data_IF_637803315395
#
_entry.id   IF_637803315395
#
_cell.length_a   1.000
_cell.length_b   1.000
_cell.length_c   1.000
_cell.angle_alpha   90.00
_cell.angle_beta   90.00
_cell.angle_gamma   90.00
#
_symmetry.space_group_name_H-M   'P 1'
#
loop_
_entity.id
_entity.type
_entity.pdbx_description
1 polymer ?
#
# COMPACT_ATOMS: atom_id res chain seq x y z
N UNK A 1 -3.52 3.98 -36.04
CA UNK A 1 -4.58 4.98 -35.75
C UNK A 1 -5.28 4.83 -36.18
N UNK A 2 -4.96 5.95 -37.69
CA UNK A 2 -5.94 6.15 -38.79
C UNK A 2 -6.92 4.55 -39.25
N UNK A 3 -6.56 3.68 -39.08
CA UNK A 3 -7.23 2.59 -39.55
C UNK A 3 -8.42 2.25 -38.75
N UNK A 4 -7.80 2.57 -36.92
CA UNK A 4 -8.95 2.39 -36.21
C UNK A 4 -9.70 3.33 -35.73
N UNK A 5 -9.32 4.93 -36.16
CA UNK A 5 -10.29 6.43 -35.96
C UNK A 5 -11.30 5.76 -37.07
N UNK A 6 -11.06 5.62 -38.12
CA UNK A 6 -11.75 5.52 -39.59
C UNK A 6 -12.63 4.28 -38.97
N UNK A 7 -12.29 3.01 -38.59
CA UNK A 7 -13.17 1.72 -37.54
C UNK A 7 -14.59 2.37 -36.62
N UNK A 8 -14.00 3.41 -35.97
CA UNK A 8 -14.62 4.06 -35.10
C UNK A 8 -15.91 4.63 -35.81
N UNK A 9 -14.94 5.70 -36.78
CA UNK A 9 -16.12 6.65 -37.46
C UNK A 9 -16.89 6.10 -38.23
N UNK A 10 -17.03 4.58 -38.44
CA UNK A 10 -17.75 3.76 -39.45
C UNK A 10 -19.27 2.90 -38.19
N UNK A 11 -19.27 3.35 -37.16
CA UNK A 11 -19.80 2.77 -36.24
C UNK A 11 -21.27 3.79 -36.30
N UNK A 12 -20.77 5.04 -36.45
CA UNK A 12 -21.89 6.39 -36.09
C UNK A 12 -22.54 6.95 -37.22
N UNK A 13 -23.47 7.40 -36.66
CA UNK A 13 -23.98 8.47 -37.97
C UNK A 13 -23.83 9.77 -37.32
N UNK A 14 -22.34 10.49 -38.10
CA UNK A 14 -22.19 11.99 -37.54
C UNK A 14 -23.38 13.32 -37.70
N UNK A 15 -24.40 12.98 -38.45
CA UNK A 15 -25.73 13.79 -38.74
C UNK A 15 -26.45 14.03 -37.18
N UNK A 16 -26.68 13.09 -36.40
CA UNK A 16 -27.01 12.60 -35.22
C UNK A 16 -26.27 13.12 -34.08
N UNK A 17 -26.99 14.26 -33.56
CA UNK A 17 -26.20 14.97 -32.38
C UNK A 17 -25.20 13.94 -31.37
N UNK A 18 -26.11 13.14 -31.00
CA UNK A 18 -25.39 11.90 -29.30
C UNK A 18 -25.02 11.19 -30.10
N UNK A 19 -24.48 10.75 -31.71
CA UNK A 19 -23.98 9.72 -32.50
C UNK A 19 -22.38 10.42 -32.05
N UNK A 20 -22.59 11.41 -32.73
CA UNK A 20 -21.48 12.64 -32.87
C UNK A 20 -21.20 12.75 -31.44
N UNK A 21 -21.70 13.17 -30.45
CA UNK A 21 -20.86 13.04 -29.22
C UNK A 21 -20.33 11.69 -28.97
N UNK A 22 -20.80 10.43 -28.88
CA UNK A 22 -20.02 9.19 -28.95
C UNK A 22 -18.59 8.89 -29.85
N UNK A 23 -19.08 9.07 -30.84
CA UNK A 23 -17.76 9.69 -31.62
C UNK A 23 -16.65 10.27 -31.01
N UNK A 24 -17.41 10.93 -31.13
CA UNK A 24 -16.26 11.98 -30.03
C UNK A 24 -15.39 11.61 -29.19
N UNK A 25 -16.12 10.67 -28.40
CA UNK A 25 -16.01 10.45 -26.57
C UNK A 25 -14.95 9.03 -26.97
N UNK A 26 -15.65 8.18 -28.10
CA UNK A 26 -14.83 6.71 -28.38
C UNK A 26 -13.13 7.12 -28.67
N UNK A 27 -13.21 8.49 -29.72
CA UNK A 27 -12.10 8.79 -30.47
C UNK A 27 -10.95 9.57 -29.32
N UNK A 28 -11.75 10.02 -28.38
CA UNK A 28 -10.67 10.62 -27.27
C UNK A 28 -10.09 9.96 -26.54
N UNK A 29 -11.05 8.92 -26.36
CA UNK A 29 -10.18 7.59 -25.45
C UNK A 29 -9.00 7.02 -26.20
N UNK A 30 -9.63 6.58 -27.23
CA UNK A 30 -8.18 6.15 -28.17
C UNK A 30 -6.81 7.09 -28.42
N UNK A 31 -7.02 8.65 -28.55
CA UNK A 31 -6.36 9.12 -29.06
C UNK A 31 -5.24 9.44 -27.81
N UNK A 32 -5.81 9.40 -26.72
CA UNK A 32 -5.22 9.40 -25.10
C UNK A 32 -4.13 8.09 -25.17
N UNK A 33 -4.20 6.90 -25.66
CA UNK A 33 -3.31 6.01 -25.89
C UNK A 33 -1.86 6.80 -26.82
N UNK A 34 -1.77 7.83 -27.19
CA UNK A 34 -0.58 8.07 -27.63
C UNK A 34 0.28 9.12 -26.59
N UNK A 35 1.61 8.14 -26.60
CA UNK A 35 2.20 8.86 -25.93
C UNK A 35 3.12 10.73 -26.10
N UNK A 36 2.73 10.72 -27.85
CA UNK A 36 3.38 11.89 -27.93
C UNK A 36 1.73 13.24 -27.59
N UNK A 37 2.01 13.85 -27.42
CA UNK A 37 1.35 15.63 -27.32
C UNK A 37 0.81 15.88 -28.83
N UNK A 38 2.21 15.97 -29.48
CA UNK A 38 1.88 16.77 -31.24
C UNK A 38 0.90 15.02 -31.97
N UNK A 39 1.28 13.70 -31.82
CA UNK A 39 0.25 12.85 -32.14
C UNK A 39 -1.17 13.30 -31.82
N UNK A 40 -1.36 13.87 -30.54
CA UNK A 40 -2.77 13.43 -30.05
C UNK A 40 -3.35 14.73 -30.60
N UNK A 41 -2.43 16.31 -30.97
CA UNK A 41 -3.25 17.01 -31.51
C UNK A 41 -3.62 16.62 -32.81
N UNK A 42 -2.54 16.25 -33.53
CA UNK A 42 -2.75 16.01 -34.71
C UNK A 42 -3.76 15.15 -35.27
N UNK A 43 -4.11 13.71 -34.07
CA UNK A 43 -5.79 12.96 -34.61
C UNK A 43 -6.82 14.05 -33.97
N UNK A 44 -6.53 14.42 -33.18
CA UNK A 44 -7.60 15.46 -32.77
C UNK A 44 -8.27 16.34 -33.29
N UNK A 45 -6.92 17.30 -34.22
CA UNK A 45 -7.67 17.91 -35.38
C UNK A 45 -8.40 17.03 -36.23
N UNK A 46 -8.04 16.21 -36.56
CA UNK A 46 -9.16 15.18 -37.97
C UNK A 46 -10.25 14.67 -37.70
N UNK A 47 -10.04 14.49 -36.12
CA UNK A 47 -11.39 13.86 -35.66
C UNK A 47 -12.57 15.24 -35.03
N UNK A 48 -12.16 16.49 -34.80
CA UNK A 48 -12.77 17.73 -34.87
C UNK A 48 -13.24 18.20 -36.24
N UNK A 49 -12.42 17.97 -37.08
CA UNK A 49 -13.34 18.23 -38.27
C UNK A 49 -14.27 17.26 -38.82
N UNK A 50 -14.17 15.68 -38.70
CA UNK A 50 -14.74 15.03 -39.06
C UNK A 50 -16.11 14.99 -38.57
N UNK A 51 -16.31 15.57 -37.10
CA UNK A 51 -16.94 15.79 -36.00
C UNK A 51 -17.95 17.40 -36.72
N UNK A 52 -17.30 18.02 -37.25
CA UNK A 52 -17.73 19.39 -37.25
C UNK A 52 -17.91 19.81 -36.06
N UNK A 53 -17.00 20.07 -35.02
CA UNK A 53 -16.72 20.52 -33.77
C UNK A 53 -15.29 21.56 -33.48
N UNK A 54 -15.51 22.23 -33.01
CA UNK A 54 -13.77 22.71 -32.16
C UNK A 54 -12.49 22.22 -31.75
N UNK A 55 -11.59 22.26 -32.60
CA UNK A 55 -10.39 22.09 -32.14
C UNK A 55 -9.90 21.92 -30.60
N UNK A 56 -10.49 22.97 -30.17
CA UNK A 56 -10.86 23.41 -28.47
C UNK A 56 -11.49 22.20 -27.70
N UNK A 57 -12.81 22.20 -28.51
CA UNK A 57 -13.47 21.19 -27.64
C UNK A 57 -12.89 19.61 -27.87
N UNK A 58 -12.21 19.45 -28.50
CA UNK A 58 -12.05 18.03 -28.86
C UNK A 58 -10.11 17.97 -27.97
N UNK A 59 -9.56 19.09 -28.07
CA UNK A 59 -8.53 18.88 -26.39
C UNK A 59 -9.27 18.80 -25.58
N UNK A 60 -9.95 19.52 -25.24
CA UNK A 60 -10.76 19.49 -23.66
C UNK A 60 -11.06 17.60 -23.63
N UNK A 61 -11.99 17.02 -24.63
CA UNK A 61 -12.25 15.89 -24.59
C UNK A 61 -10.96 14.58 -24.31
N UNK A 62 -9.95 15.01 -25.16
CA UNK A 62 -9.07 14.14 -25.43
C UNK A 62 -7.80 14.52 -23.62
N UNK A 63 -7.96 15.55 -22.96
CA UNK A 63 -7.34 15.75 -22.08
C UNK A 63 -8.11 14.90 -20.39
N UNK A 64 -9.71 15.23 -20.79
CA UNK A 64 -10.31 14.65 -20.10
C UNK A 64 -10.46 12.67 -19.76
N UNK A 65 -10.10 12.57 -21.02
CA UNK A 65 -9.94 10.99 -21.25
C UNK A 65 -8.50 10.60 -20.44
N UNK A 66 -7.44 11.61 -21.28
CA UNK A 66 -5.91 11.16 -20.07
C UNK A 66 -6.35 11.00 -19.06
N UNK A 67 -6.71 12.09 -18.44
CA UNK A 67 -6.79 12.15 -17.01
C UNK A 67 -7.69 11.03 -16.24
N UNK A 68 -9.02 10.06 -16.89
CA UNK A 68 -9.64 9.40 -16.27
C UNK A 68 -8.40 7.56 -16.78
N UNK A 69 -7.80 8.24 -17.53
CA UNK A 69 -7.02 6.81 -17.61
C UNK A 69 -6.14 7.06 -16.43
N UNK A 70 -5.02 8.23 -16.39
CA UNK A 70 -4.40 7.97 -15.24
C UNK A 70 -4.65 7.46 -13.89
N UNK A 71 -5.81 8.46 -13.57
CA UNK A 71 -6.22 7.96 -12.24
C UNK A 71 -6.95 6.32 -12.30
N UNK A 72 -7.59 5.44 -13.70
CA UNK A 72 -7.70 4.21 -13.44
C UNK A 72 -6.19 3.67 -13.27
N UNK A 73 -5.49 4.08 -13.88
CA UNK A 73 -3.88 3.36 -13.41
C UNK A 73 -3.20 3.08 -12.13
N UNK A 74 -3.49 4.90 -11.69
CA UNK A 74 -3.10 4.48 -10.11
C UNK A 74 -4.18 4.19 -9.45
N UNK A 75 -5.29 3.77 -9.57
CA UNK A 75 -5.93 3.02 -8.70
C UNK A 75 -5.90 1.46 -9.02
N UNK A 76 -5.81 1.33 -10.24
CA UNK A 76 -5.24 -0.64 -10.54
C UNK A 76 -3.86 -0.46 -9.66
N UNK A 77 -2.94 0.28 -9.48
CA UNK A 77 -1.78 0.41 -8.83
C UNK A 77 -2.01 0.55 -7.58
N UNK A 78 -2.55 1.00 -6.87
CA UNK A 78 -3.27 1.17 -5.37
C UNK A 78 -3.70 -0.12 -4.71
N UNK A 79 -4.62 -0.52 -5.97
CA UNK A 79 -5.31 -1.97 -5.23
C UNK A 79 -4.59 -3.38 -5.76
N UNK A 80 -3.31 -3.18 -6.79
CA UNK A 80 -2.35 -4.24 -6.50
C UNK A 80 -1.10 -3.92 -5.51
N UNK A 81 -0.69 -2.59 -5.06
CA UNK A 81 0.03 -2.30 -3.95
C UNK A 81 -0.66 -3.06 -2.52
N UNK A 82 -2.05 -2.75 -2.43
CA UNK A 82 -3.29 -3.19 -1.73
C UNK A 82 -3.03 -4.80 -1.34
N UNK A 83 -3.64 -5.66 -2.40
CA UNK A 83 -3.09 -6.98 -2.62
C UNK A 83 -2.54 -8.26 -1.81
N UNK A 84 -1.21 -7.48 -1.80
CA UNK A 84 -0.24 -8.10 -0.48
C UNK A 84 -0.81 -8.00 0.55
N UNK A 85 -1.53 -6.62 1.05
CA UNK A 85 -1.53 -6.34 2.53
C UNK A 85 -3.06 -7.25 2.74
N UNK A 86 -4.11 -7.41 1.78
CA UNK A 86 -5.20 -7.92 1.84
C UNK A 86 -5.24 -9.86 2.17
N UNK A 87 -3.62 -10.20 1.56
CA UNK A 87 -3.36 -11.57 1.38
C UNK A 87 -2.82 -12.08 2.55
N UNK A 88 -2.17 -10.79 3.46
CA UNK A 88 -1.33 -11.04 4.69
C UNK A 88 -2.37 -11.05 5.77
N UNK A 89 -3.91 -10.10 5.89
CA UNK A 89 -4.90 -10.51 6.87
C UNK A 89 -4.93 -11.52 7.60
N UNK A 90 -4.73 -12.16 8.88
CA UNK A 90 -5.18 -13.03 8.98
C UNK A 90 -7.19 -13.50 8.57
N UNK A 91 -7.06 -14.98 8.78
CA UNK A 91 -8.60 -15.48 8.04
C UNK A 91 -9.45 -14.74 8.84
N UNK A 92 -9.29 -15.70 10.32
CA UNK A 92 -9.94 -14.75 11.75
C UNK A 92 -9.83 -13.58 11.85
N UNK A 93 -11.60 -13.37 11.57
CA UNK A 93 -11.73 -11.78 12.14
C UNK A 93 -11.30 -11.29 13.30
N UNK A 94 -11.21 -12.27 14.11
CA UNK A 94 -10.86 -11.99 15.47
C UNK A 94 -9.05 -11.19 15.56
N UNK A 95 -8.39 -11.74 14.82
CA UNK A 95 -6.96 -11.51 14.40
C UNK A 95 -6.82 -10.65 13.06
N UNK A 96 -7.55 -9.42 12.97
CA UNK A 96 -7.56 -8.75 11.65
C UNK A 96 -6.75 -7.50 12.30
N UNK A 97 -5.64 -6.85 11.90
CA UNK A 97 -4.84 -6.48 11.83
C UNK A 97 -5.63 -4.72 11.33
N UNK A 98 -5.16 -3.88 12.48
CA UNK A 98 -5.65 -2.20 11.80
C UNK A 98 -4.90 -1.71 10.95
N UNK A 99 -3.37 -1.52 11.71
CA UNK A 99 -2.08 -1.46 11.19
C UNK A 99 -1.47 -2.70 10.64
N UNK A 100 -1.72 -3.04 9.24
CA UNK A 100 -1.05 -3.73 8.48
C UNK A 100 0.67 -3.29 8.29
N UNK A 101 1.05 -2.42 8.56
CA UNK A 101 2.60 -2.15 8.28
C UNK A 101 3.46 -2.43 9.83
N UNK A 102 3.34 -2.07 10.30
CA UNK A 102 3.23 -2.52 12.06
C UNK A 102 3.09 -3.61 12.27
N UNK A 103 1.92 -4.67 11.91
CA UNK A 103 1.70 -5.61 11.97
C UNK A 103 2.67 -6.79 11.24
N UNK A 104 2.94 -6.39 9.97
CA UNK A 104 3.76 -7.01 9.45
C UNK A 104 5.36 -7.05 10.14
N UNK A 105 5.67 -6.08 10.39
CA UNK A 105 7.06 -5.87 11.08
C UNK A 105 6.90 -6.57 12.63
N UNK A 106 6.05 -6.44 12.98
CA UNK A 106 5.44 -7.11 14.73
C UNK A 106 5.99 -8.77 14.81
N UNK A 107 4.86 -9.36 13.73
CA UNK A 107 5.09 -10.78 13.49
C UNK A 107 6.92 -10.90 12.81
N UNK A 108 7.44 -9.92 12.19
CA UNK A 108 8.76 -10.39 11.75
C UNK A 108 9.86 -10.60 13.07
N UNK A 109 9.02 -9.76 13.91
CA UNK A 109 10.45 -9.36 14.79
C UNK A 109 9.83 -11.00 16.59
N UNK A 110 8.79 -11.39 16.20
CA UNK A 110 7.88 -12.89 16.93
C UNK A 110 8.61 -13.81 16.19
N UNK A 111 8.85 -14.03 14.57
CA UNK A 111 9.40 -15.33 14.27
C UNK A 111 11.05 -14.90 14.16
N UNK A 112 11.51 -14.02 14.12
CA UNK A 112 13.32 -13.94 14.41
C UNK A 112 13.28 -14.18 15.94
N UNK A 113 12.87 -13.87 16.76
CA UNK A 113 12.88 -14.01 17.97
C UNK A 113 12.34 -15.72 18.46
N UNK A 114 11.69 -16.36 17.63
CA UNK A 114 11.54 -17.06 18.01
C UNK A 114 12.69 -18.65 17.70
N UNK A 115 12.84 -17.67 16.32
CA UNK A 115 14.15 -18.93 15.09
C UNK A 115 14.99 -18.91 16.25
N UNK A 116 16.07 -17.55 16.83
CA UNK A 116 17.11 -17.29 17.05
C UNK A 116 16.97 -16.07 18.14
N UNK A 117 16.42 -16.90 19.68
CA UNK A 117 16.31 -16.07 20.57
C UNK A 117 17.07 -14.85 21.06
N UNK A 118 18.42 -15.29 20.96
CA UNK A 118 19.79 -14.51 21.23
C UNK A 118 19.24 -12.54 20.68
N UNK A 119 18.22 -13.10 19.26
CA UNK A 119 18.09 -11.28 18.53
C UNK A 119 17.53 -10.36 19.90
N UNK A 120 16.60 -11.30 20.65
CA UNK A 120 16.06 -10.50 21.92
C UNK A 120 16.58 -9.31 22.51
N UNK A 121 18.26 -9.94 22.56
CA UNK A 121 19.14 -8.61 23.08
C UNK A 121 19.52 -7.41 22.68
N UNK A 122 19.42 -7.51 21.05
CA UNK A 122 19.69 -6.06 20.26
C UNK A 122 17.63 -5.00 20.17
N UNK A 123 16.90 -5.83 20.86
CA UNK A 123 15.70 -5.34 20.84
C UNK A 123 15.30 -4.63 22.21
N UNK A 124 16.08 -4.74 23.62
CA UNK A 124 16.01 -4.07 24.45
C UNK A 124 14.44 -3.02 24.70
N UNK A 125 15.13 -1.69 23.64
CA UNK A 125 13.90 -0.89 23.56
C UNK A 125 12.56 -1.00 23.34
N UNK A 126 12.64 -1.99 22.36
CA UNK A 126 11.39 -2.39 21.91
C UNK A 126 9.89 -2.96 23.24
N UNK A 127 8.86 -2.16 23.30
CA UNK A 127 8.03 -2.36 24.58
C UNK A 127 6.53 -3.31 23.74
N UNK A 128 6.04 -3.90 24.74
CA UNK A 128 4.63 -4.84 23.89
C UNK A 128 4.01 -3.66 23.84
N UNK A 129 3.45 -2.08 24.56
CA UNK A 129 2.88 -1.50 24.49
C UNK A 129 3.03 -0.98 23.36
N UNK A 130 4.05 -1.10 22.29
CA UNK A 130 4.43 -0.19 20.94
C UNK A 130 3.46 -1.20 19.96
N UNK A 131 3.50 -2.64 19.94
CA UNK A 131 2.73 -3.25 19.14
C UNK A 131 0.96 -2.81 18.77
N UNK A 132 1.04 -2.63 17.17
CA UNK A 132 -0.34 -2.36 16.91
C UNK A 132 -1.36 -3.72 17.49
N UNK A 133 -0.91 -4.81 17.44
CA UNK A 133 -1.63 -6.06 17.78
C UNK A 133 -1.57 -6.42 19.60
N UNK A 134 -2.41 -6.48 20.21
CA UNK A 134 -2.61 -7.01 21.65
C UNK A 134 -1.96 -8.49 21.78
N UNK A 135 -2.41 -9.34 20.92
CA UNK A 135 -1.73 -10.80 20.43
C UNK A 135 -0.14 -10.88 20.31
N UNK A 136 -0.12 -9.94 19.58
CA UNK A 136 1.25 -9.98 19.22
C UNK A 136 2.29 -9.61 20.30
N UNK A 137 1.74 -8.40 20.94
CA UNK A 137 2.71 -7.48 21.86
C UNK A 137 2.50 -8.83 23.10
N UNK A 138 1.33 -8.79 23.43
CA UNK A 138 1.26 -10.22 24.41
C UNK A 138 2.51 -11.43 24.70
N UNK A 139 2.43 -11.70 23.00
CA UNK A 139 3.16 -12.79 22.76
C UNK A 139 4.83 -12.12 23.28
N UNK A 140 5.89 -11.25 22.71
CA UNK A 140 6.28 -10.36 22.45
C UNK A 140 7.10 -10.57 24.36
N UNK A 141 6.23 -10.48 24.48
CA UNK A 141 6.38 -9.72 26.30
C UNK A 141 6.82 -11.45 26.99
N UNK A 142 5.97 -12.14 26.67
CA UNK A 142 5.91 -13.87 27.33
C UNK A 142 7.99 -14.04 26.72
N UNK A 143 7.82 -13.79 25.89
CA UNK A 143 9.15 -14.54 24.76
C UNK A 143 10.12 -13.45 25.71
N UNK A 144 10.65 -12.18 25.82
CA UNK A 144 11.06 -11.43 26.77
C UNK A 144 11.53 -11.77 27.93
N UNK A 145 10.09 -12.00 28.52
CA UNK A 145 10.20 -12.48 29.93
C UNK A 145 11.35 -13.86 30.53
N UNK A 146 10.53 -15.05 29.30
CA UNK A 146 11.53 -15.67 29.21
C UNK A 146 13.00 -16.50 29.26
N UNK A 147 13.19 -15.40 27.95
CA UNK A 147 14.75 -14.97 27.64
C UNK A 147 15.43 -14.67 28.45
N UNK A 148 15.00 -13.40 29.62
CA UNK A 148 15.76 -12.86 30.58
C UNK A 148 16.03 -14.17 31.76
N UNK A 149 14.84 -14.77 31.92
CA UNK A 149 15.15 -15.86 32.94
C UNK A 149 16.05 -16.59 32.23
N UNK A 150 16.44 -17.13 31.46
CA UNK A 150 17.33 -18.14 30.90
C UNK A 150 16.67 -19.21 30.05
N UNK A 151 15.48 -19.40 30.49
CA UNK A 151 14.18 -20.25 29.92
C UNK A 151 14.18 -20.50 28.50
N UNK A 152 13.73 -21.85 28.05
CA UNK A 152 13.61 -21.88 26.78
C UNK A 152 12.20 -20.89 25.91
N UNK A 153 12.65 -20.38 24.89
CA UNK A 153 12.06 -19.91 24.04
C UNK A 153 11.39 -20.39 23.11
N UNK A 154 10.18 -20.87 22.84
CA UNK A 154 9.68 -21.71 21.76
C UNK A 154 8.22 -21.63 21.78
N UNK A 155 7.53 -21.96 20.61
CA UNK A 155 6.54 -21.74 20.24
C UNK A 155 5.51 -22.49 21.48
N UNK A 156 5.51 -23.66 21.38
CA UNK A 156 4.97 -24.75 23.03
C UNK A 156 5.33 -24.43 24.08
N UNK A 157 6.03 -23.42 24.68
CA UNK A 157 5.92 -23.12 25.84
C UNK A 157 4.81 -21.30 25.80
N UNK A 158 4.60 -20.90 25.02
CA UNK A 158 3.70 -19.92 25.13
C UNK A 158 2.51 -20.21 25.63
N UNK A 159 2.28 -19.56 27.09
CA UNK A 159 1.13 -20.14 28.23
C UNK A 159 0.26 -18.97 27.62
N UNK A 160 -1.06 -18.82 28.02
CA UNK A 160 -2.41 -18.20 28.36
C UNK A 160 -2.54 -18.22 26.42
N UNK A 161 -2.37 -18.50 25.79
CA UNK A 161 -2.62 -18.53 24.14
C UNK A 161 -3.97 -19.74 24.16
N UNK A 162 -5.10 -19.10 24.09
CA UNK A 162 -5.93 -20.08 22.97
C UNK A 162 -5.98 -21.20 22.13
N UNK A 163 -6.83 -21.45 21.51
CA UNK A 163 -6.04 -22.89 20.29
C UNK A 163 -6.23 -21.83 19.10
N UNK A 164 -7.09 -21.14 18.82
CA UNK A 164 -6.84 -20.05 17.49
C UNK A 164 -6.02 -18.55 17.41
N UNK A 165 -5.58 -18.38 18.68
CA UNK A 165 -4.08 -17.56 19.19
C UNK A 165 -2.88 -18.13 18.96
N UNK A 166 -2.63 -19.62 19.10
CA UNK A 166 -1.96 -20.58 18.57
C UNK A 166 -1.68 -20.91 17.80
N UNK A 167 -2.87 -21.18 16.88
CA UNK A 167 -2.78 -21.29 15.43
C UNK A 167 -2.30 -20.22 14.61
N UNK A 168 -2.60 -19.32 15.10
CA UNK A 168 -2.32 -18.15 14.51
C UNK A 168 -0.84 -17.66 14.37
N UNK A 169 -0.31 -17.67 15.65
CA UNK A 169 1.28 -17.85 15.69
C UNK A 169 1.88 -18.94 15.11
N UNK A 170 1.16 -19.84 14.92
CA UNK A 170 2.30 -20.80 14.59
C UNK A 170 2.17 -20.14 12.88
N UNK A 171 1.52 -19.98 12.08
CA UNK A 171 1.18 -19.38 10.96
C UNK A 171 1.75 -18.49 10.52
N UNK A 172 1.89 -17.42 11.78
CA UNK A 172 3.22 -15.94 11.22
C UNK A 172 4.38 -16.99 11.03
N UNK A 173 4.85 -17.83 12.01
CA UNK A 173 6.41 -18.14 11.94
C UNK A 173 6.55 -19.06 10.78
N UNK A 174 5.62 -19.84 10.37
CA UNK A 174 5.59 -20.54 9.19
C UNK A 174 5.71 -19.59 7.82
N UNK A 175 4.74 -18.26 8.10
CA UNK A 175 4.99 -17.02 6.48
C UNK A 175 6.61 -16.60 6.64
N UNK A 176 7.22 -16.79 7.65
CA UNK A 176 8.23 -15.84 8.14
C UNK A 176 9.63 -17.01 8.04
N UNK A 177 9.82 -17.41 7.37
CA UNK A 177 11.32 -18.70 7.13
C UNK A 177 11.87 -17.90 6.71
N UNK A 178 12.40 -16.55 6.50
CA UNK A 178 13.45 -16.35 5.34
C UNK A 178 14.86 -16.25 6.67
N UNK A 179 15.75 -16.01 6.26
CA UNK A 179 16.99 -16.26 7.27
C UNK A 179 16.39 -15.28 7.95
N UNK A 180 17.52 -14.74 9.84
CA UNK A 180 17.26 -14.01 10.82
C UNK A 180 18.69 -13.44 10.01
N UNK A 181 18.26 -11.72 10.31
CA UNK A 181 19.18 -10.70 10.04
C UNK A 181 19.15 -9.27 10.78
N UNK A 182 20.07 -9.01 11.49
CA UNK A 182 20.08 -8.09 12.18
C UNK A 182 19.63 -6.39 11.73
N UNK A 183 20.20 -6.09 11.23
CA UNK A 183 19.47 -5.21 9.81
C UNK A 183 18.48 -4.93 9.43
N UNK A 184 17.83 -6.00 9.21
CA UNK A 184 16.19 -6.23 9.45
C UNK A 184 15.26 -6.24 10.33
N UNK A 185 15.89 -6.73 11.81
CA UNK A 185 15.31 -6.71 12.78
C UNK A 185 15.55 -5.49 13.30
N UNK A 186 16.39 -4.45 13.25
CA UNK A 186 16.50 -3.27 13.37
C UNK A 186 15.54 -2.19 12.53
N UNK A 187 15.26 -2.30 11.71
CA UNK A 187 14.31 -1.77 10.60
C UNK A 187 12.98 -2.33 10.72
N UNK A 188 12.51 -3.08 11.25
CA UNK A 188 11.39 -3.75 11.70
C UNK A 188 10.82 -3.06 13.30
N UNK A 189 11.83 -3.08 14.33
CA UNK A 189 11.70 -1.96 15.55
C UNK A 189 11.51 -0.56 14.87
N UNK A 190 12.36 0.00 14.39
CA UNK A 190 12.12 1.30 13.94
C UNK A 190 10.51 1.63 13.11
N UNK A 191 10.32 0.40 12.23
CA UNK A 191 8.91 0.52 11.76
C UNK A 191 7.79 0.89 12.88
N UNK A 192 8.03 -0.57 13.96
CA UNK A 192 6.87 -0.23 14.97
C UNK A 192 6.76 0.70 16.02
N UNK A 193 8.14 1.29 16.42
CA UNK A 193 8.49 2.58 16.97
C UNK A 193 7.47 3.58 16.44
N UNK A 194 8.26 3.97 15.11
CA UNK A 194 7.48 5.20 14.25
C UNK A 194 5.76 5.37 14.18
N UNK A 195 5.25 3.94 13.62
CA UNK A 195 3.85 3.22 13.62
C UNK A 195 2.99 3.65 14.92
N UNK A 196 3.91 3.75 16.26
CA UNK A 196 3.27 3.83 17.69
C UNK A 196 3.43 5.36 17.84
N UNK A 197 4.46 5.84 17.59
CA UNK A 197 4.63 7.35 17.56
C UNK A 197 3.37 7.93 17.06
N UNK A 198 3.24 7.73 15.66
CA UNK A 198 1.99 8.51 14.57
C UNK A 198 0.84 7.78 15.28
N UNK A 199 0.22 7.02 15.53
CA UNK A 199 -1.30 6.94 16.05
C UNK A 199 -1.20 7.35 17.52
N UNK A 200 -0.63 8.19 17.92
CA UNK A 200 -0.50 8.44 19.06
C UNK A 200 -0.76 10.01 19.13
N UNK A 201 -0.94 10.83 17.78
CA UNK A 201 -0.85 12.18 17.60
C UNK A 201 -1.95 12.85 17.24
N UNK A 202 -3.45 12.80 18.10
CA UNK A 202 -4.50 13.18 18.35
C UNK A 202 -5.14 14.48 17.73
N UNK A 203 -3.96 15.35 18.05
CA UNK A 203 -4.16 16.86 17.59
C UNK A 203 -3.21 17.69 16.59
N UNK A 204 -4.10 18.76 16.08
CA UNK A 204 -3.29 19.43 14.91
C UNK A 204 -1.54 19.70 15.20
N UNK A 205 -1.44 20.24 16.98
CA UNK A 205 -0.45 21.23 17.11
C UNK A 205 0.84 19.79 17.14
N UNK A 206 0.25 18.40 17.76
CA UNK A 206 0.88 17.23 18.23
C UNK A 206 1.69 16.97 16.43
N UNK A 207 0.67 17.25 15.41
CA UNK A 207 1.18 16.50 14.11
C UNK A 207 2.22 17.53 13.89
N UNK A 208 2.34 18.67 14.21
CA UNK A 208 2.94 19.68 13.79
C UNK A 208 4.63 19.51 14.11
N UNK A 209 4.43 18.96 15.45
CA UNK A 209 5.56 18.85 16.43
C UNK A 209 6.04 17.38 16.08
N UNK A 210 5.10 16.57 15.67
CA UNK A 210 5.64 15.11 15.37
C UNK A 210 6.64 15.65 14.08
N UNK A 211 6.16 16.24 12.99
CA UNK A 211 6.56 16.53 11.37
C UNK A 211 7.43 17.63 11.64
N UNK A 212 8.30 18.53 12.91
CA UNK A 212 9.60 19.00 13.17
C UNK A 212 9.97 18.15 13.30
N UNK A 213 10.16 17.49 14.15
CA UNK A 213 10.96 16.38 14.76
C UNK A 213 11.11 15.02 13.78
N UNK A 214 10.13 14.91 12.60
CA UNK A 214 11.18 13.83 11.34
C UNK A 214 11.89 15.14 10.74
N UNK A 215 11.79 15.94 10.38
CA UNK A 215 12.58 16.89 9.35
C UNK A 215 14.17 17.06 10.48
N UNK A 216 14.09 17.33 11.65
CA UNK A 216 15.27 16.99 12.52
C UNK A 216 16.42 15.81 12.03
N UNK A 217 15.10 14.87 12.65
CA UNK A 217 15.97 12.97 12.10
C UNK A 217 16.75 13.01 10.95
N UNK A 218 16.43 14.07 9.75
CA UNK A 218 16.19 13.36 8.33
C UNK A 218 17.92 14.53 8.13
N UNK A 219 17.88 15.47 9.01
CA UNK A 219 19.55 16.37 8.65
C UNK A 219 18.55 17.22 7.58
N UNK A 220 17.37 17.30 7.56
CA UNK A 220 17.07 18.77 6.45
C UNK A 220 17.37 19.80 7.14
N UNK A 221 18.03 20.40 7.27
CA UNK A 221 17.94 21.65 8.07
C UNK A 221 17.18 23.08 7.06
N UNK A 222 15.81 23.62 7.70
CA UNK A 222 15.53 24.69 6.69
C UNK A 222 16.01 25.81 6.54
#
# INVERSE_FOLDING_TARGET
>A
MEYQLNAIRRKFDLREDDQKIQYVHESAELICTLDSSVKREVYGARVAEAAGISLEAMKLEVNKAFKRRINREKKKQEQIDLAPAKNLQPKSRNFRYDNMKSAMAEETVIAMALKEPAMLNGIGTLKAEQFSSNLLGKVFDQLCARYRQGLEVSISVLADLDGEEMSHIVSVVQRHQGPVNEDALNDCVRIIQKEYQSGQVDTVDELMAYRNRLKESKGVKA
#
